data_IF_988401461857
#
_entry.id   IF_988401461857
#
_cell.length_a   1.000
_cell.length_b   1.000
_cell.length_c   1.000
_cell.angle_alpha   90.00
_cell.angle_beta   90.00
_cell.angle_gamma   90.00
#
_symmetry.space_group_name_H-M   'P 1'
#
loop_
_entity.id
_entity.type
_entity.pdbx_description
1 polymer ?
#
# COMPACT_ATOMS: atom_id res chain seq x y z
N UNK A 1 19.31 -7.81 -7.32
CA UNK A 1 19.82 -7.97 -8.61
C UNK A 1 19.77 -8.75 -9.42
N UNK A 2 19.00 -8.76 -10.81
CA UNK A 2 18.94 -10.18 -11.88
C UNK A 2 20.10 -10.42 -12.74
N UNK A 3 20.32 -11.69 -12.95
CA UNK A 3 21.83 -12.14 -14.32
C UNK A 3 21.11 -12.10 -15.91
N UNK A 4 20.51 -11.23 -16.17
CA UNK A 4 19.70 -10.46 -16.92
C UNK A 4 20.78 -9.98 -17.89
N UNK A 5 21.03 -9.86 -19.25
CA UNK A 5 21.76 -9.15 -20.32
C UNK A 5 21.41 -8.05 -20.53
N UNK A 6 20.01 -7.98 -20.63
CA UNK A 6 19.04 -6.55 -21.61
C UNK A 6 18.24 -6.12 -19.81
N UNK A 7 18.39 -4.56 -20.13
CA UNK A 7 17.67 -3.52 -19.13
C UNK A 7 16.17 -3.53 -19.65
N UNK A 8 15.58 -3.39 -18.40
CA UNK A 8 14.09 -3.24 -18.88
C UNK A 8 13.62 -2.30 -18.36
N UNK A 9 12.78 -2.19 -18.68
CA UNK A 9 12.02 -0.28 -18.33
C UNK A 9 12.07 -0.14 -16.65
N UNK A 10 11.67 -1.26 -15.90
CA UNK A 10 11.45 -1.25 -14.19
C UNK A 10 13.38 -1.65 -13.78
N UNK A 11 14.21 -1.57 -14.38
CA UNK A 11 15.78 -1.71 -14.06
C UNK A 11 16.09 -0.21 -14.34
N UNK A 12 15.69 0.32 -15.41
CA UNK A 12 15.90 1.14 -15.43
C UNK A 12 15.05 2.73 -13.90
N UNK A 13 13.65 2.58 -13.92
CA UNK A 13 12.94 3.24 -13.23
C UNK A 13 13.99 3.00 -11.65
N UNK A 14 13.73 1.72 -11.29
CA UNK A 14 14.44 1.19 -10.67
C UNK A 14 16.02 2.55 -10.43
N UNK A 15 16.80 2.21 -11.35
CA UNK A 15 17.96 3.62 -11.39
C UNK A 15 17.29 5.11 -11.21
N UNK A 16 16.65 5.26 -11.67
CA UNK A 16 15.96 6.83 -11.70
C UNK A 16 15.42 7.22 -9.88
N UNK A 17 15.24 6.21 -9.27
CA UNK A 17 14.86 5.67 -8.04
C UNK A 17 15.79 6.40 -7.17
N UNK A 18 17.18 5.90 -7.28
CA UNK A 18 18.00 6.06 -6.86
C UNK A 18 18.96 7.12 -6.77
N UNK A 19 18.65 7.47 -7.71
CA UNK A 19 19.42 8.69 -8.82
C UNK A 19 18.60 9.90 -7.37
N UNK A 20 17.76 9.88 -8.14
CA UNK A 20 16.58 11.23 -7.41
C UNK A 20 16.99 11.28 -5.69
N UNK A 21 16.56 9.64 -5.12
CA UNK A 21 16.61 9.79 -3.66
C UNK A 21 18.17 10.47 -2.96
N UNK A 22 19.06 9.86 -3.95
CA UNK A 22 20.34 10.70 -3.17
C UNK A 22 20.74 12.27 -3.56
N UNK A 23 20.30 12.38 -4.95
CA UNK A 23 19.92 13.96 -5.29
C UNK A 23 19.39 14.80 -4.18
N UNK A 24 17.75 14.24 -3.83
CA UNK A 24 16.98 14.96 -2.49
C UNK A 24 17.08 14.86 -1.74
N UNK A 25 17.79 13.98 -1.11
CA UNK A 25 18.35 13.80 0.06
C UNK A 25 19.67 15.07 0.36
N UNK A 26 20.51 15.66 -1.02
CA UNK A 26 21.54 16.67 -0.64
C UNK A 26 20.93 17.81 -0.78
N UNK A 27 19.06 18.26 -1.00
CA UNK A 27 18.78 19.44 -1.18
C UNK A 27 18.57 20.29 0.49
N UNK A 28 18.33 21.42 -0.18
CA UNK A 28 17.61 22.23 1.55
C UNK A 28 16.41 21.69 1.12
N UNK A 29 15.78 21.63 2.58
CA UNK A 29 14.65 21.16 2.86
C UNK A 29 13.50 21.96 2.19
N UNK A 30 13.09 22.96 1.90
CA UNK A 30 12.32 23.96 0.89
C UNK A 30 12.23 22.87 -0.59
N UNK A 31 13.50 23.28 -1.21
CA UNK A 31 13.88 22.44 -2.54
C UNK A 31 13.25 21.03 -2.39
N UNK A 32 13.95 20.44 -0.94
CA UNK A 32 13.73 18.98 -0.85
C UNK A 32 11.99 18.80 -1.14
N UNK A 33 11.40 19.54 -0.83
CA UNK A 33 9.66 19.50 -0.84
C UNK A 33 9.20 19.11 -2.06
N UNK A 34 9.83 20.20 -2.98
CA UNK A 34 9.33 20.82 -4.39
C UNK A 34 9.85 19.38 -4.87
N UNK A 35 11.00 18.81 -4.83
CA UNK A 35 11.25 17.98 -5.65
C UNK A 35 10.74 16.57 -5.53
N UNK A 36 10.46 16.01 -4.30
CA UNK A 36 9.88 15.08 -3.44
C UNK A 36 8.31 15.08 -4.44
N UNK A 37 7.46 16.26 -4.44
CA UNK A 37 6.00 16.27 -4.89
C UNK A 37 6.02 16.45 -6.86
N UNK A 38 7.49 16.75 -6.97
CA UNK A 38 7.53 16.62 -8.53
C UNK A 38 7.99 15.46 -9.40
N UNK A 39 8.61 14.74 -8.22
CA UNK A 39 9.05 13.34 -8.79
C UNK A 39 8.63 11.97 -8.18
N UNK A 40 7.28 11.71 -7.54
CA UNK A 40 6.77 11.05 -6.77
C UNK A 40 6.34 10.12 -7.17
N UNK A 41 6.30 10.22 -8.67
CA UNK A 41 6.43 8.31 -9.60
C UNK A 41 7.29 8.04 -9.44
N UNK A 42 8.69 8.45 -9.33
CA UNK A 42 9.86 7.74 -9.17
C UNK A 42 10.32 7.17 -7.67
N UNK A 43 9.93 7.62 -6.69
CA UNK A 43 10.01 8.06 -5.39
C UNK A 43 9.14 6.65 -4.99
N UNK A 44 7.98 6.75 -5.09
CA UNK A 44 6.73 5.71 -4.75
C UNK A 44 7.08 4.00 -5.40
N UNK A 45 7.86 3.36 -4.28
CA UNK A 45 7.93 1.70 -5.14
C UNK A 45 6.87 1.13 -4.96
N UNK A 46 6.47 0.42 -6.01
CA UNK A 46 5.37 -0.53 -5.68
C UNK A 46 5.44 -1.13 -4.23
N UNK A 47 6.10 -1.94 -3.93
CA UNK A 47 6.18 -2.95 -3.21
C UNK A 47 5.84 -2.36 -1.57
N UNK A 48 6.26 -0.89 -1.36
CA UNK A 48 5.60 0.14 -0.39
C UNK A 48 4.47 -0.12 -0.48
N UNK A 49 3.55 0.65 -1.10
CA UNK A 49 2.16 0.76 -1.21
C UNK A 49 1.70 -0.82 -1.21
N UNK A 50 1.73 -1.88 -1.65
CA UNK A 50 1.54 -3.10 -0.99
C UNK A 50 1.23 -3.29 0.20
N UNK A 51 2.59 -3.37 1.21
CA UNK A 51 2.60 -3.11 2.52
C UNK A 51 1.49 -2.65 3.51
N UNK A 52 1.46 -0.99 3.15
CA UNK A 52 0.49 0.10 3.42
C UNK A 52 -1.07 -0.80 2.96
N UNK A 53 -1.41 -1.08 2.09
CA UNK A 53 -2.73 -1.48 1.82
C UNK A 53 -2.48 -2.69 2.32
N UNK A 54 -2.12 -3.54 2.69
CA UNK A 54 -2.51 -4.54 3.53
C UNK A 54 -2.23 -4.42 4.98
N UNK A 55 -1.48 -3.65 5.39
CA UNK A 55 -1.48 -3.09 6.44
C UNK A 55 -2.76 -2.56 7.49
N UNK A 56 -3.55 -1.71 6.04
CA UNK A 56 -4.75 -1.45 6.30
C UNK A 56 -6.28 -2.27 6.45
N UNK A 57 -5.73 -3.40 5.73
CA UNK A 57 -6.60 -4.42 5.46
C UNK A 57 -6.50 -5.08 7.10
N UNK A 58 -5.52 -5.51 7.28
CA UNK A 58 -5.38 -6.09 8.90
C UNK A 58 -5.84 -5.43 9.72
N UNK A 59 -5.38 -4.09 9.79
CA UNK A 59 -6.25 -3.27 11.18
C UNK A 59 -7.70 -3.49 11.02
N UNK A 60 -8.29 -3.43 9.79
CA UNK A 60 -9.84 -3.98 9.70
C UNK A 60 -10.44 -4.76 9.98
N UNK A 61 -9.50 -6.33 9.61
CA UNK A 61 -10.06 -7.56 9.90
C UNK A 61 -10.06 -7.68 11.28
N UNK A 62 -8.81 -6.95 12.01
CA UNK A 62 -8.72 -6.93 13.64
C UNK A 62 -9.98 -6.38 14.12
N UNK A 63 -10.44 -5.53 14.16
CA UNK A 63 -11.52 -5.08 14.53
C UNK A 63 -12.85 -5.39 14.06
N UNK A 64 -12.67 -6.26 13.07
CA UNK A 64 -14.10 -6.94 12.52
C UNK A 64 -14.19 -8.33 13.50
N UNK A 65 -12.94 -8.20 13.76
CA UNK A 65 -12.89 -9.92 14.29
C UNK A 65 -12.59 -9.65 15.89
N UNK A 66 -12.98 -8.57 16.44
CA UNK A 66 -12.84 -8.13 17.81
C UNK A 66 -14.75 -7.86 18.08
N UNK A 67 -14.93 -7.23 16.84
CA UNK A 67 -16.48 -6.83 17.14
C UNK A 67 -17.70 -8.36 17.46
N UNK A 68 -17.31 -9.09 16.42
CA UNK A 68 -17.94 -10.23 16.24
C UNK A 68 -17.30 -11.20 17.44
N UNK A 69 -16.27 -11.37 17.49
CA UNK A 69 -16.30 -11.82 19.11
C UNK A 69 -16.97 -11.46 20.00
N UNK A 70 -16.83 -10.50 20.61
CA UNK A 70 -18.07 -9.91 21.43
C UNK A 70 -19.53 -10.42 21.27
N UNK A 71 -20.10 -10.42 20.00
CA UNK A 71 -20.96 -10.64 19.54
C UNK A 71 -21.80 -12.21 19.60
N UNK A 72 -20.37 -13.39 19.37
CA UNK A 72 -20.78 -14.08 19.36
C UNK A 72 -20.53 -14.75 21.43
N UNK A 73 -19.82 -14.42 21.84
CA UNK A 73 -20.10 -14.33 23.87
C UNK A 73 -21.42 -14.09 24.10
N UNK A 74 -21.87 -13.15 23.29
CA UNK A 74 -23.37 -12.42 23.76
C UNK A 74 -24.50 -13.53 23.40
N UNK A 75 -24.47 -14.52 21.99
CA UNK A 75 -25.15 -15.27 21.79
C UNK A 75 -25.01 -17.17 21.76
N UNK A 76 -24.11 -17.30 23.10
CA UNK A 76 -23.91 -18.31 23.43
C UNK A 76 -23.27 -19.49 22.25
N UNK A 77 -22.78 -19.34 21.43
CA UNK A 77 -22.44 -19.74 20.01
C UNK A 77 -21.39 -20.30 19.83
N UNK A 78 -20.57 -21.21 19.91
CA UNK A 78 -19.69 -22.32 19.34
C UNK A 78 -18.87 -21.58 17.80
N UNK A 79 -17.94 -20.84 17.94
CA UNK A 79 -16.89 -19.99 16.76
C UNK A 79 -16.98 -21.19 16.08
N UNK A 80 -17.81 -21.48 15.25
CA UNK A 80 -17.15 -22.51 13.55
C UNK A 80 -17.15 -21.39 12.40
N UNK A 81 -16.06 -21.05 12.21
CA UNK A 81 -15.62 -20.53 10.65
C UNK A 81 -16.53 -19.09 10.42
N UNK A 82 -15.91 -17.60 11.38
CA UNK A 82 -16.65 -17.22 11.47
C UNK A 82 -15.60 -16.28 9.86
N UNK A 83 -17.44 -16.11 9.33
CA UNK A 83 -16.69 -15.42 7.53
C UNK A 83 -16.72 -13.69 7.94
N UNK A 84 -15.40 -12.75 7.75
CA UNK A 84 -15.43 -11.85 8.46
C UNK A 84 -15.65 -11.00 7.14
N UNK A 85 -16.75 -9.94 7.39
CA UNK A 85 -16.72 -9.12 5.91
C UNK A 85 -15.95 -7.69 5.83
N UNK A 86 -15.35 -7.23 5.25
CA UNK A 86 -15.10 -5.93 5.17
C UNK A 86 -15.69 -5.06 3.89
N UNK A 87 -16.38 -3.91 4.33
CA UNK A 87 -16.53 -2.64 3.00
C UNK A 87 -15.62 -2.53 2.27
N UNK A 88 -15.58 -2.31 1.04
CA UNK A 88 -14.18 -1.79 -0.11
C UNK A 88 -14.32 -0.47 0.18
N UNK A 89 -15.19 0.45 0.67
CA UNK A 89 -15.34 2.21 1.39
C UNK A 89 -14.60 1.83 2.48
N UNK A 90 -15.05 1.22 3.44
CA UNK A 90 -13.72 1.74 4.29
C UNK A 90 -12.53 1.22 4.08
N UNK A 91 -12.12 0.32 3.65
CA UNK A 91 -10.53 0.44 3.17
C UNK A 91 -10.46 1.21 2.60
N UNK A 92 -10.87 1.78 1.26
CA UNK A 92 -10.16 2.55 0.52
C UNK A 92 -10.16 3.80 1.56
N UNK A 93 -11.08 4.12 2.98
CA UNK A 93 -11.04 5.22 3.87
C UNK A 93 -9.73 5.09 4.92
N UNK A 94 -9.72 3.78 4.77
CA UNK A 94 -8.33 3.35 5.84
C UNK A 94 -7.02 3.87 5.14
N UNK A 95 -7.24 3.10 3.52
CA UNK A 95 -6.01 3.60 2.63
C UNK A 95 -5.59 5.12 2.78
N UNK A 96 -6.68 5.93 2.67
CA UNK A 96 -6.23 7.42 2.14
C UNK A 96 -5.91 7.80 3.31
N UNK A 97 -5.98 7.11 5.00
CA UNK A 97 -6.18 7.87 5.96
C UNK A 97 -4.29 7.77 6.25
N UNK A 98 -4.08 6.72 5.73
CA UNK A 98 -2.51 6.15 6.09
C UNK A 98 -1.59 6.78 4.68
N UNK A 99 -2.14 7.71 4.04
CA UNK A 99 -1.42 8.60 2.96
C UNK A 99 -1.57 7.55 1.54
N UNK A 100 -2.37 6.64 1.51
CA UNK A 100 -2.24 6.08 0.18
C UNK A 100 -2.63 7.23 -0.71
N UNK A 101 -2.47 7.36 -1.70
CA UNK A 101 -2.04 8.27 -3.36
C UNK A 101 -2.72 7.90 -4.26
N UNK A 102 -2.60 6.31 -4.52
CA UNK A 102 -2.88 5.33 -6.06
C UNK A 102 -4.44 5.27 -6.07
N UNK A 103 -5.20 4.63 -7.25
CA UNK A 103 -5.92 4.22 -7.17
C UNK A 103 -6.07 2.89 -7.08
N UNK A 104 -7.17 2.57 -6.07
CA UNK A 104 -7.36 1.22 -5.63
C UNK A 104 -7.79 0.15 -7.08
N UNK A 105 -8.77 0.76 -7.88
CA UNK A 105 -9.35 0.71 -9.34
C UNK A 105 -8.02 0.32 -10.29
N UNK A 106 -6.61 0.99 -10.46
CA UNK A 106 -5.83 0.62 -11.39
C UNK A 106 -5.15 -0.70 -11.00
N UNK A 107 -5.25 -1.52 -9.92
CA UNK A 107 -4.71 -2.51 -9.29
C UNK A 107 -5.50 -3.64 -10.16
N UNK A 108 -6.62 -3.57 -10.34
CA UNK A 108 -7.07 -4.95 -11.10
C UNK A 108 -6.86 -4.94 -12.57
N UNK A 109 -6.33 -4.40 -13.19
CA UNK A 109 -5.68 -4.07 -14.75
C UNK A 109 -4.47 -5.37 -14.62
N UNK A 110 -4.00 -5.10 -13.57
CA UNK A 110 -2.60 -5.66 -13.64
C UNK A 110 -2.48 -6.89 -12.91
N UNK A 111 -3.75 -8.07 -12.48
CA UNK A 111 -4.04 -9.13 -12.08
C UNK A 111 -5.07 -9.74 -12.78
N UNK A 112 -5.13 -9.02 -14.60
CA UNK A 112 -6.04 -10.21 -15.14
C UNK A 112 -5.01 -10.80 -16.44
N UNK A 113 -4.00 -11.55 -16.23
CA UNK A 113 -3.12 -12.41 -16.63
C UNK A 113 -3.93 -13.85 -16.33
#
# INVERSE_FOLDING_TARGET
MSLREHVRDDDVDAAISVLLTSFINAQKFSVRKSLERGFRKYLTRAGDLFHLLLHALRSLLREAQTYAALKAQQRGTPSSRMVLKVLIEDFEAKARELNYAGNLDECLAEFSL
#
